data_IF_892080856151
#
_entry.id   IF_892080856151
#
_cell.length_a   1.000
_cell.length_b   1.000
_cell.length_c   1.000
_cell.angle_alpha   90.00
_cell.angle_beta   90.00
_cell.angle_gamma   90.00
#
_symmetry.space_group_name_H-M   'P 1'
#
loop_
_entity.id
_entity.type
_entity.pdbx_description
1 polymer ?
#
# COMPACT_ATOMS: atom_id res chain seq x y z
N UNK A 1 -23.72 2.06 -7.24
CA UNK A 1 -22.34 1.84 -6.51
C UNK A 1 -21.94 0.47 -6.89
N UNK A 2 -20.85 0.26 -7.41
CA UNK A 2 -19.91 -0.30 -8.27
C UNK A 2 -18.72 -1.27 -7.72
N UNK A 3 -18.58 -2.15 -7.90
CA UNK A 3 -17.16 -2.75 -6.55
C UNK A 3 -16.44 -3.79 -7.57
N UNK A 4 -15.15 -3.45 -8.21
CA UNK A 4 -14.28 -4.17 -8.84
C UNK A 4 -13.39 -5.07 -7.93
N UNK A 5 -13.47 -6.05 -8.09
CA UNK A 5 -12.31 -7.10 -7.48
C UNK A 5 -11.22 -7.52 -8.31
N UNK A 6 -10.12 -7.30 -7.99
CA UNK A 6 -9.03 -7.25 -9.79
C UNK A 6 -8.09 -8.69 -8.96
N UNK A 7 -8.66 -9.57 -9.71
CA UNK A 7 -8.18 -11.10 -9.76
C UNK A 7 -6.14 -11.09 -9.84
N UNK A 8 -5.61 -10.67 -8.98
CA UNK A 8 -3.98 -10.04 -9.69
C UNK A 8 -3.01 -11.91 -9.48
N UNK A 9 -2.40 -11.53 -10.21
CA UNK A 9 -1.59 -13.13 -10.49
C UNK A 9 -0.30 -12.65 -8.79
N UNK A 10 -0.78 -13.80 -8.25
CA UNK A 10 0.07 -14.09 -6.86
C UNK A 10 1.42 -15.24 -7.35
N UNK A 11 2.68 -14.52 -5.62
CA UNK A 11 3.51 -14.93 -5.63
C UNK A 11 2.98 -16.49 -5.15
N UNK A 12 3.77 -17.79 -5.03
CA UNK A 12 5.25 -17.85 -5.95
C UNK A 12 5.51 -18.00 -6.99
N UNK A 13 4.16 -18.22 -7.70
CA UNK A 13 4.75 -18.54 -9.03
C UNK A 13 4.55 -17.39 -10.35
N UNK A 14 4.09 -16.02 -9.64
CA UNK A 14 4.44 -14.79 -10.13
C UNK A 14 4.67 -13.88 -9.13
N UNK A 15 6.29 -13.82 -9.64
CA UNK A 15 6.54 -12.61 -7.96
C UNK A 15 6.51 -11.20 -8.35
N UNK A 16 6.63 -10.27 -7.54
CA UNK A 16 6.53 -8.53 -7.57
C UNK A 16 7.63 -8.51 -8.62
N UNK A 17 6.72 -7.25 -9.24
CA UNK A 17 5.84 -6.37 -9.06
C UNK A 17 4.61 -7.01 -9.71
N UNK A 18 4.74 -7.86 -10.29
CA UNK A 18 3.29 -8.69 -10.84
C UNK A 18 1.97 -8.09 -10.71
N UNK A 19 1.50 -8.46 -9.34
CA UNK A 19 0.54 -7.95 -8.65
C UNK A 19 0.06 -6.53 -8.64
N UNK A 20 1.30 -5.71 -8.53
CA UNK A 20 0.91 -4.47 -8.81
C UNK A 20 0.51 -3.78 -10.06
N UNK A 21 1.21 -4.53 -10.99
CA UNK A 21 0.76 -4.34 -12.27
C UNK A 21 -0.51 -4.82 -13.45
N UNK A 22 -0.67 -5.43 -12.70
CA UNK A 22 -1.86 -6.48 -13.13
C UNK A 22 -3.23 -5.10 -12.30
N UNK A 23 -3.12 -4.90 -10.90
CA UNK A 23 -3.85 -3.69 -10.25
C UNK A 23 -3.59 -2.35 -10.62
N UNK A 24 -2.95 -2.03 -11.42
CA UNK A 24 -2.32 -0.63 -12.22
C UNK A 24 -3.41 -1.12 -13.38
N UNK A 25 -3.34 -1.84 -14.39
CA UNK A 25 -3.59 -2.16 -15.41
C UNK A 25 -5.14 -2.38 -14.72
N UNK A 26 -6.15 -2.83 -14.17
CA UNK A 26 -7.63 -2.94 -13.73
C UNK A 26 -8.24 -1.87 -13.58
N UNK A 27 -7.02 -0.45 -13.07
CA UNK A 27 -7.33 0.61 -12.45
C UNK A 27 -7.35 1.59 -13.51
N UNK A 28 -6.33 1.59 -14.40
CA UNK A 28 -6.55 1.58 -16.02
C UNK A 28 -7.58 1.77 -16.81
N UNK A 29 -8.33 0.55 -16.90
CA UNK A 29 -9.12 -0.28 -17.49
C UNK A 29 -10.50 0.71 -17.31
N UNK A 30 -10.53 0.58 -15.54
CA UNK A 30 -11.96 1.02 -15.11
C UNK A 30 -11.94 2.58 -15.48
N UNK A 31 -10.89 3.45 -15.41
CA UNK A 31 -11.17 5.00 -16.07
C UNK A 31 -10.93 5.08 -16.80
N UNK A 32 -10.62 4.50 -17.74
CA UNK A 32 -10.55 4.59 -19.63
C UNK A 32 -10.40 3.75 -20.39
N UNK A 33 -10.89 2.49 -20.41
CA UNK A 33 -10.59 1.10 -21.04
C UNK A 33 -11.90 1.18 -21.24
N UNK A 34 -13.41 1.55 -21.68
CA UNK A 34 -14.63 1.41 -22.60
C UNK A 34 -14.37 2.73 -22.47
N UNK A 35 -15.46 2.79 -23.87
CA UNK A 35 -15.73 3.87 -24.57
C UNK A 35 -16.95 4.85 -24.45
N UNK A 36 -16.40 4.93 -22.78
CA UNK A 36 -17.25 5.75 -21.92
C UNK A 36 -16.46 6.13 -20.89
N UNK A 37 -15.83 6.94 -20.85
CA UNK A 37 -15.09 7.08 -19.15
C UNK A 37 -16.12 8.40 -18.73
N UNK A 38 -16.52 7.62 -17.76
CA UNK A 38 -17.51 8.32 -16.75
C UNK A 38 -16.92 9.28 -16.48
N UNK A 39 -16.87 10.85 -16.42
CA UNK A 39 -15.79 11.73 -15.45
C UNK A 39 -15.71 11.63 -14.07
N UNK A 40 -16.51 11.11 -13.40
CA UNK A 40 -16.73 11.06 -12.00
C UNK A 40 -15.47 9.66 -11.31
N UNK A 41 -15.55 8.62 -12.45
CA UNK A 41 -14.12 7.72 -12.18
C UNK A 41 -12.95 8.43 -11.96
N UNK A 42 -12.81 9.44 -13.00
CA UNK A 42 -11.61 10.27 -13.20
C UNK A 42 -10.94 10.80 -11.39
N UNK A 43 -12.38 11.45 -10.74
CA UNK A 43 -11.96 11.87 -9.97
C UNK A 43 -11.46 11.06 -8.25
N UNK A 44 -10.56 11.06 -8.50
CA UNK A 44 -9.91 10.38 -7.36
C UNK A 44 -10.69 10.59 -5.73
N UNK A 45 -11.49 9.92 -5.27
CA UNK A 45 -12.13 10.74 -3.87
C UNK A 45 -11.31 10.15 -2.72
N UNK A 46 -10.79 9.12 -2.69
CA UNK A 46 -10.18 8.70 -1.55
C UNK A 46 -9.70 7.07 -1.55
N UNK A 47 -9.00 6.59 -0.89
CA UNK A 47 -8.25 5.41 -0.42
C UNK A 47 -8.50 4.92 1.04
N UNK A 48 -9.10 3.46 0.81
CA UNK A 48 -9.46 2.74 2.00
C UNK A 48 -7.91 1.89 2.11
N UNK A 49 -7.24 1.74 3.03
CA UNK A 49 -6.37 0.58 3.20
C UNK A 49 -6.70 -0.19 4.58
N UNK A 50 -6.35 -1.10 4.37
CA UNK A 50 -7.03 -2.32 5.37
C UNK A 50 -6.07 -3.31 5.67
N UNK A 51 -4.87 -3.18 6.74
CA UNK A 51 -4.15 -3.96 7.41
C UNK A 51 -3.05 -3.51 7.03
N UNK A 52 -2.14 -2.39 6.73
CA UNK A 52 -0.99 -2.43 6.12
C UNK A 52 0.11 -3.51 6.25
N UNK A 53 0.79 -3.98 4.90
CA UNK A 53 1.96 -5.06 5.26
C UNK A 53 3.49 -3.93 4.62
N UNK A 54 3.70 -2.84 5.64
CA UNK A 54 5.01 -1.77 5.43
C UNK A 54 5.70 -2.65 6.31
N UNK A 55 6.54 -2.89 6.19
CA UNK A 55 8.12 -2.98 6.79
C UNK A 55 8.92 -1.77 7.13
N UNK A 56 8.45 -1.09 8.08
CA UNK A 56 9.00 0.28 8.62
C UNK A 56 10.01 0.22 9.80
N UNK A 57 10.78 0.89 9.81
CA UNK A 57 11.70 0.55 10.96
C UNK A 57 12.99 -0.45 11.06
N UNK A 58 13.61 -0.97 9.65
CA UNK A 58 14.13 -2.40 9.68
C UNK A 58 13.48 -3.77 10.43
N UNK A 59 14.74 -4.88 10.05
CA UNK A 59 14.54 -5.65 11.22
C UNK A 59 14.50 -5.97 12.97
N UNK A 60 14.80 -5.17 13.37
CA UNK A 60 15.10 -4.78 14.73
C UNK A 60 14.39 -5.10 16.42
N UNK A 61 13.13 -4.25 15.15
CA UNK A 61 12.08 -4.55 16.19
C UNK A 61 10.99 -5.63 15.60
N UNK A 62 11.40 -6.49 14.75
CA UNK A 62 10.46 -7.66 14.43
C UNK A 62 10.55 -8.62 15.97
N UNK A 63 9.59 -9.14 16.48
CA UNK A 63 9.61 -10.48 17.43
C UNK A 63 10.03 -11.90 16.58
N UNK A 64 10.15 -12.99 17.07
CA UNK A 64 10.31 -14.18 16.24
C UNK A 64 9.14 -14.45 15.02
N UNK A 65 7.87 -14.22 15.78
CA UNK A 65 6.72 -14.49 15.08
C UNK A 65 7.14 -13.30 13.63
N UNK A 66 6.88 -12.11 13.94
CA UNK A 66 7.17 -11.60 12.80
C UNK A 66 8.47 -11.44 11.73
N UNK A 67 9.49 -12.18 12.47
CA UNK A 67 10.40 -12.12 11.46
C UNK A 67 10.17 -13.85 10.71
N UNK A 68 9.84 -14.43 11.10
CA UNK A 68 9.37 -15.63 10.28
C UNK A 68 8.13 -15.47 9.51
N UNK A 69 7.16 -14.85 9.46
CA UNK A 69 6.01 -14.12 8.41
C UNK A 69 6.76 -13.43 7.46
N UNK A 70 7.59 -12.83 7.95
CA UNK A 70 8.11 -11.51 6.73
C UNK A 70 9.85 -12.37 5.65
N UNK A 71 9.82 -13.62 6.32
CA UNK A 71 11.01 -14.27 5.98
C UNK A 71 10.17 -14.79 4.61
N UNK A 72 8.97 -15.70 4.66
CA UNK A 72 8.25 -15.89 4.17
C UNK A 72 7.64 -14.79 2.69
N UNK A 73 7.26 -13.72 3.34
CA UNK A 73 6.99 -12.63 2.05
C UNK A 73 8.11 -11.94 0.92
N UNK A 74 9.48 -12.24 2.30
CA UNK A 74 10.27 -11.74 1.37
C UNK A 74 10.28 -12.66 -0.08
N UNK A 75 10.18 -14.15 -0.06
CA UNK A 75 10.14 -14.92 -1.26
C UNK A 75 9.46 -14.48 -2.34
N UNK A 76 8.26 -13.52 -1.89
CA UNK A 76 7.13 -13.31 -2.80
C UNK A 76 7.78 -12.10 -4.44
N UNK A 77 9.57 -11.80 -3.55
CA UNK A 77 10.17 -10.91 -4.39
C UNK A 77 11.18 -11.17 -5.19
N UNK A 78 11.67 -11.18 -6.18
CA UNK A 78 12.67 -12.00 -7.23
C UNK A 78 13.91 -11.58 -6.32
N UNK A 79 14.88 -12.47 -6.05
CA UNK A 79 16.48 -12.86 -5.89
C UNK A 79 17.27 -11.71 -6.21
N UNK A 80 16.26 -10.75 -7.44
CA UNK A 80 17.04 -9.95 -8.08
C UNK A 80 16.63 -8.20 -7.77
N UNK A 81 15.78 -8.16 -6.81
CA UNK A 81 15.42 -7.13 -6.04
C UNK A 81 16.08 -6.61 -5.24
N UNK A 82 17.06 -5.64 -5.83
CA UNK A 82 18.34 -5.29 -5.38
C UNK A 82 18.46 -4.34 -3.76
N UNK A 83 17.43 -3.83 -3.36
CA UNK A 83 16.79 -3.62 -2.31
C UNK A 83 16.10 -3.87 -1.02
N UNK A 84 15.52 -5.46 -1.30
CA UNK A 84 14.90 -6.17 -0.58
C UNK A 84 13.78 -5.13 0.51
N UNK A 85 14.23 -5.82 2.03
CA UNK A 85 13.24 -4.77 2.58
C UNK A 85 13.10 -3.10 2.50
N UNK A 86 14.26 -2.47 2.24
CA UNK A 86 14.61 -0.99 1.78
C UNK A 86 13.65 -0.35 0.32
N UNK A 87 13.49 -1.85 -0.56
CA UNK A 87 12.46 -1.27 -1.99
C UNK A 87 11.24 -0.35 -0.83
N UNK A 88 11.19 0.38 -1.53
CA UNK A 88 9.68 1.55 -1.03
C UNK A 88 8.42 1.24 -1.50
N UNK A 89 8.51 0.18 -2.36
CA UNK A 89 6.87 -0.15 -1.82
C UNK A 89 6.65 -1.19 -1.02
N UNK A 90 8.00 -1.43 -0.06
CA UNK A 90 7.87 -2.16 1.33
C UNK A 90 8.00 -1.35 2.67
N UNK A 91 8.74 -0.30 2.11
CA UNK A 91 9.16 0.87 3.30
C UNK A 91 8.89 2.01 2.32
N UNK A 92 7.45 2.62 2.20
CA UNK A 92 7.45 3.66 1.58
C UNK A 92 7.99 4.92 2.47
N UNK A 93 8.34 5.19 4.04
CA UNK A 93 8.98 6.23 4.39
C UNK A 93 10.62 6.12 4.73
N UNK A 94 10.97 4.53 3.49
CA UNK A 94 12.40 4.45 3.88
C UNK A 94 13.45 5.32 2.94
N UNK A 95 14.72 5.33 3.19
CA UNK A 95 15.36 5.87 2.26
C UNK A 95 15.34 6.26 1.05
N UNK A 96 14.71 7.33 0.34
CA UNK A 96 14.63 7.18 -1.19
C UNK A 96 13.22 6.99 -2.19
N UNK A 97 12.22 6.80 -0.78
CA UNK A 97 10.73 6.61 -1.37
C UNK A 97 10.82 7.63 -1.57
N UNK A 98 9.14 7.85 -2.69
CA UNK A 98 8.49 9.65 -2.87
C UNK A 98 7.87 9.75 -1.46
N UNK A 99 7.99 10.95 -1.33
CA UNK A 99 6.98 11.48 -0.37
C UNK A 99 5.55 11.59 -0.38
N UNK A 100 4.95 11.54 0.28
CA UNK A 100 3.75 10.83 0.70
C UNK A 100 2.55 11.96 -0.13
N UNK A 101 3.26 13.37 0.08
CA UNK A 101 2.81 14.57 -0.43
C UNK A 101 2.03 14.33 -1.86
N UNK A 102 2.74 13.38 -2.65
CA UNK A 102 2.97 12.73 -4.12
C UNK A 102 1.17 12.09 -4.22
N UNK A 103 0.70 11.71 -3.37
CA UNK A 103 -0.49 11.00 -2.82
C UNK A 103 -1.42 11.38 -4.01
N UNK A 104 -1.99 10.93 -5.22
CA UNK A 104 -3.23 11.62 -6.01
C UNK A 104 -4.72 11.71 -5.12
N UNK A 105 -4.51 11.15 -4.45
CA UNK A 105 -6.27 11.18 -3.83
C UNK A 105 -6.58 12.34 -2.60
N UNK A 106 -7.77 12.68 -2.36
CA UNK A 106 -8.14 13.62 -1.40
C UNK A 106 -8.34 13.45 -0.10
N UNK A 107 -8.22 11.78 0.32
CA UNK A 107 -8.88 11.18 1.35
C UNK A 107 -8.19 9.69 1.29
N UNK A 108 -7.65 9.42 2.56
CA UNK A 108 -6.92 8.24 3.17
C UNK A 108 -8.04 7.40 4.41
N UNK A 109 -8.26 6.53 4.26
CA UNK A 109 -8.97 5.96 5.48
C UNK A 109 -8.16 4.62 5.98
N UNK A 110 -7.63 4.93 7.11
CA UNK A 110 -6.41 3.55 7.68
C UNK A 110 -7.41 2.41 8.70
N UNK A 111 -7.60 1.44 8.32
CA UNK A 111 -7.87 0.35 9.32
C UNK A 111 -6.75 -0.58 9.82
N UNK A 112 -6.16 -0.57 10.80
CA UNK A 112 -5.33 -1.31 11.75
C UNK A 112 -5.79 -2.22 12.95
N UNK A 113 -5.84 -3.20 13.06
CA UNK A 113 -6.41 -4.24 13.92
C UNK A 113 -4.91 -4.10 15.14
N UNK A 114 -5.69 -3.57 16.30
CA UNK A 114 -5.15 -3.80 17.77
C UNK A 114 -3.83 -5.52 17.96
N UNK A 115 -4.36 -6.38 17.49
CA UNK A 115 -3.75 -7.41 17.76
C UNK A 115 -3.15 -7.99 16.49
N UNK A 116 -2.31 -6.98 15.30
CA UNK A 116 -2.00 -7.56 14.36
C UNK A 116 -0.58 -6.81 14.85
N UNK A 117 0.51 -8.35 14.34
CA UNK A 117 1.66 -7.76 14.39
C UNK A 117 2.06 -6.66 13.54
N UNK A 118 1.49 -6.03 12.91
CA UNK A 118 1.92 -4.74 12.19
C UNK A 118 1.30 -4.04 12.22
N UNK A 119 1.13 -3.76 13.80
CA UNK A 119 0.14 -2.64 14.22
C UNK A 119 0.91 -1.81 14.24
N UNK A 120 2.25 -1.16 15.29
CA UNK A 120 2.94 -0.22 15.50
C UNK A 120 3.52 0.29 13.77
N UNK A 121 3.73 -0.38 12.78
CA UNK A 121 3.82 -0.42 11.89
C UNK A 121 2.39 0.93 10.71
N UNK A 122 1.91 0.18 10.92
CA UNK A 122 0.11 0.81 9.84
C UNK A 122 -0.01 1.96 11.00
N UNK A 123 0.60 2.42 12.22
CA UNK A 123 0.04 3.47 13.00
C UNK A 123 1.72 4.12 12.66
N UNK A 124 2.79 3.68 12.11
CA UNK A 124 3.67 4.92 11.73
C UNK A 124 4.01 5.06 10.35
N UNK A 125 2.67 4.71 9.77
CA UNK A 125 2.81 4.94 8.47
C UNK A 125 1.18 6.31 8.31
N UNK A 126 0.53 5.99 9.02
CA UNK A 126 -0.57 7.27 9.32
C UNK A 126 0.25 8.14 9.98
N UNK A 127 1.43 7.92 11.15
CA UNK A 127 1.70 9.50 11.50
C UNK A 127 2.73 10.15 10.38
N UNK A 128 3.02 9.43 9.71
CA UNK A 128 3.81 9.96 8.44
C UNK A 128 2.48 10.71 7.21
N UNK A 129 1.55 9.64 7.10
CA UNK A 129 0.67 10.75 6.42
C UNK A 129 -0.24 12.16 7.30
N UNK A 130 -0.48 12.19 8.36
CA UNK A 130 -0.28 13.27 9.01
C UNK A 130 0.77 14.15 8.76
N UNK A 131 1.84 14.16 8.82
CA UNK A 131 2.92 15.13 9.16
C UNK A 131 3.08 15.35 7.49
N UNK A 132 2.94 14.64 6.53
CA UNK A 132 3.60 14.63 5.25
C UNK A 132 2.33 15.20 3.81
N UNK A 133 1.28 14.60 3.97
CA UNK A 133 -0.10 14.33 3.60
C UNK A 133 -0.84 15.57 3.99
N UNK A 134 -1.18 16.48 3.07
CA UNK A 134 -1.64 17.89 3.32
C UNK A 134 -3.94 17.73 3.20
N UNK A 135 -3.62 16.82 3.88
CA UNK A 135 -5.59 16.08 3.22
C UNK A 135 -6.28 17.37 3.32
N UNK A 136 -7.20 17.04 1.86
CA UNK A 136 -7.79 18.04 1.60
C UNK A 136 -9.35 17.83 2.59
N UNK A 137 -9.54 19.08 3.61
CA UNK A 137 -10.67 19.26 4.56
C UNK A 137 -11.01 17.85 5.43
N UNK A 138 -10.83 18.79 6.52
CA UNK A 138 -11.12 17.68 8.06
C UNK A 138 -12.20 16.65 7.80
N UNK A 139 -11.76 15.46 8.03
CA UNK A 139 -12.87 14.34 8.35
C UNK A 139 -11.76 13.17 8.46
N UNK A 140 -10.36 13.27 9.84
CA UNK A 140 -9.56 11.81 10.01
C UNK A 140 -10.19 11.29 11.09
N UNK A 141 -10.78 10.62 10.98
CA UNK A 141 -11.02 9.63 12.74
C UNK A 141 -10.19 8.42 12.51
N UNK A 142 -9.71 7.90 13.87
CA UNK A 142 -9.38 6.66 14.17
C UNK A 142 -9.87 5.93 14.71
N UNK A 143 -10.62 4.77 14.13
CA UNK A 143 -11.86 3.71 14.67
C UNK A 143 -11.31 2.50 14.55
#
# INVERSE_FOLDING_TARGET
MAIISVGYRCAPKNLLPIAYEDSWEALQWTVGGGNNSEPWLLDHKGVVIVHLYFLLNGRDHLNRISRSCLSSFGRSYPASASKGLEDPRINPLGKGAPSLKGLACNRVLVFQAELDFLHDQGKTYYDGLETEWLGGDESTGVL
#
